data_IF_030661291794
#
_entry.id   IF_030661291794
#
_cell.length_a   1.000
_cell.length_b   1.000
_cell.length_c   1.000
_cell.angle_alpha   90.00
_cell.angle_beta   90.00
_cell.angle_gamma   90.00
#
_symmetry.space_group_name_H-M   'P 1'
#
loop_
_entity.id
_entity.type
_entity.pdbx_description
1 polymer ?
#
# COMPACT_ATOMS: atom_id res chain seq x y z
N UNK A 1 3.78 -8.37 24.96
CA UNK A 1 3.43 -7.19 25.44
C UNK A 1 2.14 -6.78 24.21
N UNK A 2 1.04 -7.00 24.84
CA UNK A 2 -0.03 -6.40 24.11
C UNK A 2 -0.42 -4.74 24.30
N UNK A 3 -0.34 -4.24 22.89
CA UNK A 3 -0.29 -2.70 23.24
C UNK A 3 -1.39 -2.08 24.21
N UNK A 4 -2.54 -3.09 24.52
CA UNK A 4 -3.45 -1.92 25.22
C UNK A 4 -4.41 -1.41 24.09
N UNK A 5 -4.62 -2.05 23.53
CA UNK A 5 -5.05 -1.29 21.97
C UNK A 5 -6.36 -2.42 20.95
N UNK A 6 -7.09 -1.97 21.00
CA UNK A 6 -8.71 -2.42 20.37
C UNK A 6 -8.29 -2.28 18.83
N UNK A 7 -8.44 -2.96 18.20
CA UNK A 7 -8.81 -2.51 16.34
C UNK A 7 -10.15 -2.82 15.81
N UNK A 8 -10.54 -1.32 15.48
CA UNK A 8 -11.92 -1.82 14.30
C UNK A 8 -11.64 -1.47 13.31
N UNK A 9 -12.40 -2.53 12.68
CA UNK A 9 -12.42 -2.33 10.89
C UNK A 9 -13.74 -1.47 10.69
N UNK A 10 -13.01 -0.35 9.50
CA UNK A 10 -14.44 0.36 9.27
C UNK A 10 -13.80 0.32 7.74
N UNK A 11 -14.96 0.65 7.07
CA UNK A 11 -14.92 0.68 5.44
C UNK A 11 -14.35 2.38 4.75
N UNK A 12 -13.61 2.42 4.53
CA UNK A 12 -13.27 3.69 3.54
C UNK A 12 -13.85 4.29 2.71
N UNK A 13 -14.67 5.50 2.29
CA UNK A 13 -15.14 6.25 1.17
C UNK A 13 -14.41 5.10 0.38
N UNK A 14 -15.73 5.04 -1.21
CA UNK A 14 -14.73 4.70 -1.98
C UNK A 14 -14.18 5.28 -2.85
N UNK A 15 -13.52 4.82 -3.96
CA UNK A 15 -12.20 5.86 -4.56
C UNK A 15 -12.47 7.30 -5.24
N UNK A 16 -13.77 7.16 -5.21
CA UNK A 16 -14.12 8.56 -5.86
C UNK A 16 -15.02 9.15 -4.90
N UNK A 17 -15.08 8.97 -3.70
CA UNK A 17 -15.86 9.69 -2.68
C UNK A 17 -14.59 9.74 -1.61
N UNK A 18 -13.59 9.31 -1.80
CA UNK A 18 -12.25 9.57 -0.69
C UNK A 18 -11.29 10.21 -1.48
N UNK A 19 -11.35 10.50 -2.76
CA UNK A 19 -10.94 11.74 -3.31
C UNK A 19 -11.80 13.25 -3.12
N UNK A 20 -12.64 13.70 -2.89
CA UNK A 20 -13.56 14.36 -2.81
C UNK A 20 -13.11 14.85 -1.22
N UNK A 21 -12.49 16.48 -0.72
CA UNK A 21 -12.15 16.64 0.63
C UNK A 21 -13.55 16.66 1.39
N UNK A 22 -14.44 17.26 1.19
CA UNK A 22 -15.56 16.77 1.94
C UNK A 22 -16.07 15.49 2.45
N UNK A 23 -15.93 14.80 1.85
CA UNK A 23 -16.32 13.10 2.10
C UNK A 23 -15.21 12.43 2.71
N UNK A 24 -13.52 13.00 2.82
CA UNK A 24 -12.91 12.33 3.18
C UNK A 24 -13.20 13.01 5.06
N UNK A 25 -12.91 14.22 4.78
CA UNK A 25 -13.15 15.44 6.19
C UNK A 25 -14.26 14.41 6.88
N UNK A 26 -15.46 14.21 6.65
CA UNK A 26 -16.43 13.80 7.38
C UNK A 26 -16.37 12.25 8.19
N UNK A 27 -15.74 11.32 7.09
CA UNK A 27 -15.65 9.64 7.04
C UNK A 27 -14.50 10.24 8.35
N UNK A 28 -13.35 11.20 8.32
CA UNK A 28 -12.44 10.47 9.27
C UNK A 28 -13.19 11.73 10.72
N UNK A 29 -13.82 12.60 10.25
CA UNK A 29 -14.30 13.07 11.83
C UNK A 29 -15.33 12.16 12.72
N UNK A 30 -16.13 11.54 11.78
CA UNK A 30 -16.92 10.47 12.16
C UNK A 30 -15.95 8.94 12.97
N UNK A 31 -14.63 8.83 12.21
CA UNK A 31 -13.77 7.84 12.99
C UNK A 31 -13.14 8.44 14.12
N UNK A 32 -12.79 10.00 14.31
CA UNK A 32 -12.36 10.65 15.82
C UNK A 32 -13.54 10.46 16.24
N UNK A 33 -14.46 11.10 16.34
CA UNK A 33 -15.70 10.81 17.26
C UNK A 33 -15.92 9.94 17.87
N UNK A 34 -15.82 8.61 17.13
CA UNK A 34 -16.23 7.36 17.73
C UNK A 34 -15.06 7.03 18.40
N UNK A 35 -13.87 7.79 18.98
CA UNK A 35 -12.95 7.35 20.00
C UNK A 35 -11.61 6.74 19.77
N UNK A 36 -11.11 6.52 18.39
CA UNK A 36 -9.89 5.99 17.60
C UNK A 36 -9.10 7.04 18.16
N UNK A 37 -7.59 6.72 18.36
CA UNK A 37 -6.78 7.17 18.58
C UNK A 37 -5.73 7.50 17.53
N UNK A 38 -6.06 5.94 16.30
CA UNK A 38 -5.33 6.42 15.09
C UNK A 38 -5.73 5.64 13.85
N UNK A 39 -5.59 5.50 12.43
CA UNK A 39 -5.88 5.12 11.15
C UNK A 39 -4.79 4.08 10.79
N UNK A 40 -5.16 3.00 10.40
CA UNK A 40 -4.44 2.04 9.86
C UNK A 40 -5.38 1.85 8.56
N UNK A 41 -4.87 2.47 7.00
CA UNK A 41 -5.00 2.33 5.37
C UNK A 41 -3.91 1.42 4.96
N UNK A 42 -5.61 0.13 4.82
CA UNK A 42 -5.12 -1.15 3.86
C UNK A 42 -4.92 -0.47 2.48
N UNK A 43 -4.47 -0.86 2.07
CA UNK A 43 -3.93 -1.04 0.47
C UNK A 43 -4.77 -0.14 -0.21
N UNK A 44 -4.81 0.87 0.10
CA UNK A 44 -5.70 2.10 -0.16
C UNK A 44 -5.13 2.48 -1.85
N UNK A 45 -5.91 3.27 -2.45
CA UNK A 45 -4.98 4.18 -3.96
C UNK A 45 -6.19 5.66 -3.68
N UNK A 46 -5.18 6.75 -3.87
CA UNK A 46 -5.09 7.86 -4.07
C UNK A 46 -5.64 8.15 -1.97
N UNK A 47 -5.03 7.80 -1.15
CA UNK A 47 -5.34 8.47 -0.18
C UNK A 47 -5.00 9.76 0.33
N UNK A 48 -4.76 10.54 -0.60
CA UNK A 48 -4.23 12.13 -0.62
C UNK A 48 -5.32 12.72 0.62
N UNK A 49 -6.91 12.91 0.12
CA UNK A 49 -7.60 13.49 0.98
C UNK A 49 -8.00 13.13 2.58
N UNK A 50 -7.78 11.87 2.84
CA UNK A 50 -8.01 11.26 3.74
C UNK A 50 -7.05 11.89 4.63
N UNK A 51 -5.59 11.26 4.15
CA UNK A 51 -4.28 11.81 5.12
C UNK A 51 -4.57 13.53 5.38
N UNK A 52 -4.98 14.11 4.43
CA UNK A 52 -4.94 15.32 4.69
C UNK A 52 -6.42 16.14 5.81
N UNK A 53 -7.04 14.99 5.68
CA UNK A 53 -8.15 15.20 6.99
C UNK A 53 -7.85 14.45 7.94
N UNK A 54 -7.04 13.59 7.95
CA UNK A 54 -6.32 13.13 9.38
C UNK A 54 -5.51 14.26 9.70
N UNK A 55 -4.55 14.71 9.59
CA UNK A 55 -3.57 15.84 9.81
C UNK A 55 -4.47 16.77 10.17
N UNK A 56 -5.23 17.66 9.57
CA UNK A 56 -6.08 18.86 9.69
C UNK A 56 -6.98 17.98 11.82
N UNK A 57 -7.37 16.79 11.77
CA UNK A 57 -8.05 16.35 13.07
C UNK A 57 -6.95 16.27 13.51
N UNK A 58 -5.79 16.15 13.64
CA UNK A 58 -4.19 15.79 14.45
C UNK A 58 -4.40 14.23 14.89
N UNK A 59 -5.19 13.19 13.86
CA UNK A 59 -5.58 12.13 13.95
C UNK A 59 -4.41 10.99 13.41
N UNK A 60 -3.40 10.77 13.44
CA UNK A 60 -2.12 9.78 13.30
C UNK A 60 -2.79 8.33 12.14
N UNK A 61 -2.11 8.84 11.13
CA UNK A 61 -2.39 7.79 10.07
C UNK A 61 -1.65 7.19 9.21
N UNK A 62 -1.21 6.23 9.04
CA UNK A 62 -0.15 5.16 8.96
C UNK A 62 -0.85 3.97 7.84
N UNK A 63 -0.25 3.91 6.63
CA UNK A 63 -0.51 3.33 5.76
C UNK A 63 0.18 1.73 5.51
N UNK A 64 -0.48 0.78 4.90
CA UNK A 64 0.17 -0.55 4.92
C UNK A 64 -0.29 -0.84 3.57
N UNK A 65 1.11 -1.41 2.69
CA UNK A 65 1.17 -1.55 1.23
C UNK A 65 0.17 -0.39 0.34
N UNK A 66 0.25 0.28 0.75
CA UNK A 66 -0.48 1.52 -0.41
C UNK A 66 -0.51 1.33 -1.74
N UNK A 67 -1.32 1.49 -2.45
CA UNK A 67 -1.61 0.99 -4.09
C UNK A 67 -0.24 2.63 -5.07
N UNK A 68 -0.57 3.51 -4.82
CA UNK A 68 0.00 4.37 -4.47
C UNK A 68 0.92 5.82 -3.64
N UNK A 69 2.32 6.02 -3.82
CA UNK A 69 2.67 6.58 -3.12
C UNK A 69 3.37 8.54 -3.11
N UNK A 70 2.17 9.11 -3.14
CA UNK A 70 2.50 10.66 -3.72
C UNK A 70 2.31 11.89 -3.16
N UNK A 71 1.92 11.35 -1.69
CA UNK A 71 1.34 12.21 -0.83
C UNK A 71 2.81 12.15 0.42
N UNK A 72 3.27 13.50 0.38
CA UNK A 72 4.16 14.36 1.14
C UNK A 72 4.56 13.80 2.36
N UNK A 73 3.60 13.53 3.34
CA UNK A 73 3.45 13.23 4.65
C UNK A 73 3.02 12.31 5.13
N UNK A 74 2.81 10.89 3.69
CA UNK A 74 2.61 9.78 4.17
C UNK A 74 3.63 9.07 4.56
N UNK A 75 3.29 8.48 5.76
CA UNK A 75 3.85 7.26 6.62
C UNK A 75 3.01 6.35 6.28
N UNK A 76 4.52 4.71 5.75
CA UNK A 76 3.69 3.69 5.54
C UNK A 76 4.76 2.48 6.23
N UNK A 77 4.12 1.74 6.05
CA UNK A 77 4.91 0.14 5.95
C UNK A 77 4.77 -0.49 5.02
N UNK A 78 5.75 -0.13 4.57
CA UNK A 78 5.88 -1.31 2.73
C UNK A 78 6.59 -2.65 2.52
N UNK A 79 6.06 -3.31 1.90
CA UNK A 79 7.24 -4.64 1.58
C UNK A 79 8.45 -4.74 0.44
N UNK A 80 9.63 -4.93 0.40
CA UNK A 80 10.82 -5.17 -0.53
C UNK A 80 10.09 -5.54 -0.88
N UNK A 81 9.18 -5.32 -2.10
CA UNK A 81 8.27 -5.89 -3.25
C UNK A 81 9.27 -6.27 -4.18
N UNK A 82 10.39 -5.51 -4.74
CA UNK A 82 11.38 -5.61 -5.74
C UNK A 82 12.25 -7.16 -5.40
N UNK A 83 13.08 -6.92 -4.14
CA UNK A 83 13.80 -8.11 -3.50
C UNK A 83 12.91 -9.42 -3.56
N UNK A 84 11.55 -9.21 -2.60
CA UNK A 84 11.29 -10.60 -2.44
C UNK A 84 10.68 -11.01 -4.04
N UNK A 85 10.15 -10.16 -5.31
CA UNK A 85 9.87 -11.03 -6.54
C UNK A 85 11.36 -11.41 -7.56
N UNK A 86 12.70 -10.93 -7.30
CA UNK A 86 13.88 -11.25 -7.36
C UNK A 86 13.83 -12.52 -6.97
N UNK A 87 13.79 -12.62 -5.79
CA UNK A 87 14.24 -14.39 -4.59
C UNK A 87 13.49 -14.94 -5.38
N UNK A 88 12.45 -14.54 -5.74
CA UNK A 88 11.23 -16.03 -5.93
C UNK A 88 12.06 -16.21 -7.54
N UNK A 89 11.69 -15.43 -8.47
CA UNK A 89 12.64 -15.38 -9.94
C UNK A 89 13.83 -16.34 -10.19
N UNK A 90 14.46 -15.98 -8.99
CA UNK A 90 15.98 -16.76 -9.10
C UNK A 90 15.70 -17.77 -8.62
N UNK A 91 14.88 -18.53 -7.85
CA UNK A 91 14.82 -19.72 -7.34
C UNK A 91 14.22 -20.27 -8.18
N UNK A 92 13.33 -19.79 -9.33
CA UNK A 92 12.49 -20.90 -9.82
C UNK A 92 13.90 -21.25 -11.47
N UNK A 93 14.82 -19.79 -11.76
CA UNK A 93 15.80 -20.10 -12.62
C UNK A 93 17.07 -21.21 -11.92
N UNK A 94 16.91 -21.73 -10.71
CA UNK A 94 17.40 -22.17 -9.62
C UNK A 94 17.12 -23.74 -9.78
N UNK A 95 15.92 -24.01 -10.32
CA UNK A 95 14.92 -24.82 -10.46
C UNK A 95 15.26 -25.62 -11.89
N UNK A 96 15.67 -24.58 -12.63
CA UNK A 96 16.02 -24.85 -14.05
C UNK A 96 15.09 -24.39 -15.23
N UNK A 97 14.01 -23.62 -14.35
CA UNK A 97 13.19 -22.68 -15.30
C UNK A 97 13.73 -21.92 -16.34
N UNK A 98 13.19 -21.48 -17.64
CA UNK A 98 13.98 -20.91 -18.81
C UNK A 98 12.89 -20.12 -19.15
N UNK A 99 11.98 -20.76 -19.62
CA UNK A 99 10.62 -19.75 -19.74
C UNK A 99 9.87 -19.39 -18.79
N UNK A 100 9.83 -18.04 -18.40
CA UNK A 100 9.11 -17.36 -17.18
C UNK A 100 7.97 -16.80 -18.06
N UNK A 101 6.70 -16.40 -17.04
CA UNK A 101 5.70 -15.62 -17.58
C UNK A 101 5.14 -14.77 -17.00
N UNK A 102 5.43 -13.26 -16.65
CA UNK A 102 4.52 -12.61 -15.52
C UNK A 102 3.54 -12.37 -15.79
N UNK A 103 2.40 -12.68 -15.23
CA UNK A 103 1.04 -11.95 -15.09
C UNK A 103 0.87 -10.92 -13.91
N UNK A 104 1.00 -9.76 -14.17
CA UNK A 104 0.83 -8.59 -13.08
C UNK A 104 -0.03 -8.05 -12.63
N UNK A 105 -0.37 -7.23 -11.92
CA UNK A 105 -1.17 -6.35 -10.89
C UNK A 105 -1.11 -5.11 -11.65
N UNK A 106 -2.26 -4.15 -11.34
CA UNK A 106 -3.09 -2.84 -12.10
C UNK A 106 -1.48 -1.56 -11.98
N UNK A 107 -1.28 -1.37 -13.35
CA UNK A 107 0.12 -0.40 -13.50
C UNK A 107 -0.01 0.61 -12.31
N UNK A 108 -0.66 1.54 -12.13
CA UNK A 108 -0.49 2.18 -10.82
C UNK A 108 -0.17 1.56 -9.56
N UNK A 109 -0.07 0.19 -9.06
CA UNK A 109 0.87 -0.18 -8.08
C UNK A 109 2.15 -0.06 -8.39
N UNK A 110 2.71 0.54 -7.35
CA UNK A 110 4.08 0.43 -6.95
C UNK A 110 4.58 -0.76 -6.68
N UNK A 111 3.93 -1.48 -5.79
CA UNK A 111 4.09 -3.18 -5.06
C UNK A 111 3.96 -4.19 -6.63
N UNK A 112 2.98 -3.61 -7.58
CA UNK A 112 3.26 -4.55 -9.15
C UNK A 112 4.16 -4.37 -9.78
N UNK A 113 4.71 -3.14 -10.01
CA UNK A 113 5.58 -2.33 -10.65
C UNK A 113 7.43 -3.33 -10.46
N UNK A 114 7.30 -2.78 -8.58
CA UNK A 114 8.52 -3.54 -8.32
C UNK A 114 8.94 -4.87 -8.28
N UNK A 115 7.57 -5.75 -7.85
CA UNK A 115 7.63 -7.31 -8.41
C UNK A 115 8.10 -7.68 -10.12
N UNK A 116 7.79 -6.57 -10.76
CA UNK A 116 8.12 -7.07 -12.40
C UNK A 116 9.71 -6.40 -12.27
N UNK A 117 10.07 -5.48 -11.78
CA UNK A 117 11.81 -5.41 -12.14
C UNK A 117 12.56 -5.87 -11.29
N UNK A 118 11.58 -7.19 -10.26
CA UNK A 118 12.70 -8.12 -9.63
C UNK A 118 12.65 -9.31 -10.31
N UNK A 119 11.84 -9.84 -11.31
CA UNK A 119 11.43 -10.52 -11.87
C UNK A 119 12.40 -10.02 -12.70
N UNK A 120 12.32 -8.80 -13.49
CA UNK A 120 13.23 -8.43 -14.89
C UNK A 120 15.02 -8.56 -14.39
N UNK A 121 14.91 -8.10 -13.16
CA UNK A 121 16.35 -7.91 -13.03
C UNK A 121 16.69 -9.59 -12.67
N UNK A 122 15.86 -10.36 -12.49
CA UNK A 122 16.58 -11.99 -12.22
C UNK A 122 16.99 -12.59 -13.79
N UNK A 123 15.82 -12.20 -14.37
CA UNK A 123 16.23 -12.64 -15.51
C UNK A 123 17.37 -12.22 -16.26
N UNK A 124 17.52 -10.88 -16.30
CA UNK A 124 18.78 -10.44 -16.78
C UNK A 124 19.87 -11.04 -16.27
N UNK A 125 20.14 -10.99 -15.06
CA UNK A 125 21.23 -11.45 -14.61
C UNK A 125 21.60 -12.73 -14.74
N UNK A 126 20.14 -13.48 -15.64
CA UNK A 126 20.86 -15.05 -15.38
C UNK A 126 21.08 -15.01 -17.37
N UNK A 127 20.56 -14.06 -17.75
CA UNK A 127 20.74 -13.66 -19.55
C UNK A 127 19.36 -14.42 -20.34
N UNK A 128 18.18 -14.25 -19.35
CA UNK A 128 16.99 -14.60 -19.87
C UNK A 128 16.10 -13.76 -20.66
#
# INVERSE_FOLDING_TARGET
MEAGLDLITRLAPDKQGRRQRTTAHAWVSDQADSGVIGIVGLTLSAPDALLDAAADADLPFVMIDPVDTHHRRMVSVCLSNWAGARAATDHLIGLGHRRLGWIGGPEASIAARDRLYGYRAALYAAHL
#
